data_IF_434502524659
#
_entry.id   IF_434502524659
#
_cell.length_a   1.000
_cell.length_b   1.000
_cell.length_c   1.000
_cell.angle_alpha   90.00
_cell.angle_beta   90.00
_cell.angle_gamma   90.00
#
_symmetry.space_group_name_H-M   'P 1'
#
loop_
_entity.id
_entity.type
_entity.pdbx_description
1 polymer ?
#
# COMPACT_ATOMS: atom_id res chain seq x y z
N UNK A 1 -9.87 19.88 15.36
CA UNK A 1 -9.60 19.43 13.84
C UNK A 1 -10.58 20.14 12.64
N UNK A 2 -10.68 20.14 11.42
CA UNK A 2 -11.66 20.71 10.67
C UNK A 2 -12.89 19.62 10.68
N UNK A 3 -13.93 20.73 11.25
CA UNK A 3 -15.46 20.00 11.11
C UNK A 3 -16.05 19.10 10.34
N UNK A 4 -14.77 18.64 9.10
CA UNK A 4 -15.30 18.63 7.77
C UNK A 4 -14.88 16.93 7.93
N UNK A 5 -14.15 16.34 8.92
CA UNK A 5 -12.35 15.48 8.72
C UNK A 5 -13.44 14.06 8.70
N UNK A 6 -12.90 13.03 7.91
CA UNK A 6 -14.16 11.78 8.00
C UNK A 6 -15.43 12.37 7.49
N UNK A 7 -15.40 12.95 7.07
CA UNK A 7 -17.00 12.95 6.50
C UNK A 7 -16.48 12.51 4.83
N UNK A 8 -16.94 11.68 4.57
CA UNK A 8 -17.18 11.28 3.12
C UNK A 8 -18.78 11.19 2.67
N UNK A 9 -18.58 11.49 1.11
CA UNK A 9 -20.23 10.95 0.16
C UNK A 9 -20.54 9.72 0.11
N UNK A 10 -19.08 9.32 -1.23
CA UNK A 10 -19.13 8.24 -1.82
C UNK A 10 -17.86 7.66 -1.49
N UNK A 11 -18.16 6.13 -2.19
CA UNK A 11 -16.69 5.07 -2.09
C UNK A 11 -16.79 4.62 -3.52
N UNK A 12 -15.43 4.49 -4.27
CA UNK A 12 -15.06 3.86 -5.18
C UNK A 12 -14.22 2.17 -4.87
N UNK A 13 -15.25 1.10 -5.04
CA UNK A 13 -14.80 0.07 -4.81
C UNK A 13 -14.27 -0.86 -6.15
N UNK A 14 -13.50 -1.94 -5.98
CA UNK A 14 -13.80 -2.62 -7.08
C UNK A 14 -14.55 -4.10 -6.85
N UNK A 15 -15.50 -5.03 -7.82
CA UNK A 15 -15.85 -6.14 -7.47
C UNK A 15 -14.90 -7.01 -7.61
N UNK A 16 -14.87 -8.14 -6.71
CA UNK A 16 -13.84 -9.76 -7.36
C UNK A 16 -14.44 -10.62 -8.48
N UNK A 17 -14.22 -11.21 -9.03
CA UNK A 17 -14.52 -12.36 -10.10
C UNK A 17 -15.19 -13.55 -9.05
N UNK A 18 -15.99 -14.22 -9.41
CA UNK A 18 -16.16 -15.28 -9.56
C UNK A 18 -14.95 -16.68 -9.74
N UNK A 19 -14.03 -16.29 -9.28
CA UNK A 19 -13.06 -17.38 -8.80
C UNK A 19 -12.78 -18.74 -10.13
N UNK A 20 -13.87 -18.45 -11.39
CA UNK A 20 -12.69 -19.64 -12.07
C UNK A 20 -12.15 -19.43 -13.23
N UNK A 21 -12.31 -18.05 -13.54
CA UNK A 21 -11.28 -17.33 -14.53
C UNK A 21 -9.50 -17.22 -14.17
N UNK A 22 -9.39 -17.04 -12.47
CA UNK A 22 -8.01 -16.42 -11.77
C UNK A 22 -7.14 -17.78 -11.63
N UNK A 23 -7.40 -19.56 -11.33
CA UNK A 23 -6.84 -20.52 -11.38
C UNK A 23 -5.36 -20.24 -12.19
N UNK A 24 -5.66 -19.73 -13.08
CA UNK A 24 -4.44 -19.81 -13.94
C UNK A 24 -2.73 -18.89 -14.34
N UNK A 25 -3.52 -17.75 -13.21
CA UNK A 25 -2.10 -17.05 -12.96
C UNK A 25 -1.50 -17.04 -11.86
N UNK A 26 -1.91 -17.93 -10.89
CA UNK A 26 -1.66 -18.46 -9.63
C UNK A 26 -0.50 -18.99 -10.06
N UNK A 27 -0.37 -20.04 -10.77
CA UNK A 27 0.39 -21.08 -11.47
C UNK A 27 1.80 -20.37 -12.45
N UNK A 28 1.13 -19.40 -12.88
CA UNK A 28 2.24 -18.84 -14.20
C UNK A 28 3.50 -17.81 -13.48
N UNK A 29 3.06 -17.40 -11.91
CA UNK A 29 3.93 -16.71 -11.36
C UNK A 29 5.15 -17.35 -10.41
N UNK A 30 5.30 -18.53 -10.85
CA UNK A 30 6.29 -19.84 -10.52
C UNK A 30 7.45 -19.77 -11.30
N UNK A 31 7.37 -19.75 -13.08
CA UNK A 31 7.62 -20.18 -13.98
C UNK A 31 8.68 -18.78 -15.11
N UNK A 32 8.62 -17.01 -14.34
CA UNK A 32 9.03 -16.04 -15.21
C UNK A 32 9.79 -15.36 -14.69
N UNK A 33 11.34 -16.20 -14.42
CA UNK A 33 12.41 -16.03 -13.73
C UNK A 33 13.83 -16.94 -14.85
N UNK A 34 13.85 -16.17 -15.91
CA UNK A 34 15.46 -16.61 -16.51
C UNK A 34 15.35 -16.78 -17.96
N UNK A 35 16.71 -16.24 -18.54
CA UNK A 35 16.80 -15.84 -19.46
C UNK A 35 15.93 -14.66 -20.46
N UNK A 36 16.82 -13.50 -20.24
CA UNK A 36 17.46 -12.60 -21.64
C UNK A 36 18.23 -11.55 -21.21
N UNK A 37 19.36 -11.78 -21.98
CA UNK A 37 20.28 -10.89 -22.31
C UNK A 37 21.19 -11.15 -23.37
N UNK A 38 21.23 -10.85 -24.68
CA UNK A 38 21.82 -11.23 -26.05
C UNK A 38 22.94 -10.30 -25.80
N UNK A 39 23.99 -11.14 -26.70
CA UNK A 39 25.11 -10.63 -27.16
C UNK A 39 25.37 -9.10 -27.36
N UNK A 40 26.53 -8.73 -27.77
CA UNK A 40 27.61 -8.36 -28.84
C UNK A 40 28.83 -7.81 -27.88
N UNK A 41 29.94 -8.02 -28.69
CA UNK A 41 30.89 -7.53 -29.58
C UNK A 41 32.38 -7.48 -29.83
N UNK A 42 32.27 -8.04 -30.81
CA UNK A 42 33.69 -8.50 -31.56
C UNK A 42 35.21 -7.76 -31.13
N UNK A 43 36.32 -8.09 -30.90
CA UNK A 43 37.39 -7.56 -31.10
C UNK A 43 38.97 -8.39 -30.91
N UNK A 44 39.27 -8.97 -32.36
CA UNK A 44 40.33 -9.51 -32.41
C UNK A 44 41.83 -9.59 -31.80
N UNK A 45 42.33 -10.83 -32.68
CA UNK A 45 43.84 -10.57 -32.66
C UNK A 45 44.75 -11.68 -31.35
N UNK A 46 45.15 -12.88 -31.96
CA UNK A 46 46.94 -13.51 -32.37
C UNK A 46 47.61 -13.70 -31.36
N UNK A 47 48.26 -14.26 -30.90
CA UNK A 47 48.66 -15.70 -31.72
C UNK A 47 49.13 -16.80 -30.83
N UNK A 48 50.18 -17.86 -31.07
CA UNK A 48 50.94 -18.47 -30.75
C UNK A 48 51.63 -19.13 -29.37
N UNK A 49 52.19 -20.51 -28.98
CA UNK A 49 53.46 -20.39 -28.62
C UNK A 49 53.41 -21.89 -27.37
N UNK A 50 53.45 -23.39 -27.44
CA UNK A 50 54.05 -23.99 -27.26
C UNK A 50 54.36 -24.25 -26.23
N UNK A 51 53.76 -25.51 -25.38
CA UNK A 51 55.37 -26.36 -25.17
C UNK A 51 55.86 -26.56 -23.10
N UNK A 52 55.28 -27.07 -22.91
CA UNK A 52 55.60 -28.31 -22.00
C UNK A 52 57.21 -27.98 -21.08
N UNK A 53 57.30 -28.84 -19.40
CA UNK A 53 58.28 -29.25 -18.77
C UNK A 53 58.86 -28.29 -17.49
N UNK A 54 58.38 -28.99 -16.68
CA UNK A 54 59.50 -28.77 -15.28
C UNK A 54 58.62 -28.98 -13.78
N UNK A 55 59.49 -30.15 -13.72
CA UNK A 55 59.66 -31.00 -11.93
C UNK A 55 59.20 -30.55 -10.96
N UNK A 56 58.63 -31.12 -9.92
CA UNK A 56 58.93 -31.25 -8.74
C UNK A 56 59.51 -30.23 -7.78
N UNK A 57 59.22 -30.12 -6.03
CA UNK A 57 59.70 -30.03 -5.30
C UNK A 57 58.46 -30.19 -3.94
N UNK A 58 58.67 -31.23 -3.23
CA UNK A 58 58.48 -31.21 -2.07
C UNK A 58 58.74 -29.92 -1.02
N UNK A 59 57.88 -29.04 0.05
CA UNK A 59 58.00 -28.98 1.23
C UNK A 59 56.58 -28.77 1.96
N UNK A 60 57.28 -29.19 3.64
CA UNK A 60 56.15 -29.04 4.36
C UNK A 60 55.24 -27.73 5.20
N UNK A 61 54.53 -28.04 5.88
CA UNK A 61 54.03 -27.80 6.81
C UNK A 61 52.93 -26.35 7.01
N UNK A 62 51.67 -26.65 7.11
CA UNK A 62 51.31 -25.48 8.09
C UNK A 62 50.78 -23.83 8.20
N UNK A 63 49.09 -24.08 8.52
CA UNK A 63 48.56 -22.30 8.59
C UNK A 63 48.42 -22.21 7.32
N UNK A 64 47.15 -21.74 7.38
CA UNK A 64 45.65 -21.00 8.03
C UNK A 64 44.69 -21.60 7.28
N UNK A 65 43.35 -21.88 8.04
CA UNK A 65 42.27 -21.98 7.97
C UNK A 65 41.60 -21.06 7.60
N UNK A 66 41.02 -20.64 6.16
CA UNK A 66 39.94 -19.42 5.84
C UNK A 66 38.79 -19.87 5.03
N UNK A 67 37.92 -20.52 5.93
CA UNK A 67 36.65 -20.97 5.50
C UNK A 67 35.97 -19.74 4.54
N UNK A 68 35.80 -20.09 3.35
CA UNK A 68 35.00 -18.75 2.64
C UNK A 68 33.71 -19.82 2.88
N UNK A 69 33.03 -19.54 3.65
CA UNK A 69 31.69 -19.81 3.34
C UNK A 69 30.95 -19.15 2.40
N UNK A 70 30.40 -18.87 1.44
CA UNK A 70 29.45 -18.39 -0.01
C UNK A 70 27.97 -18.88 1.17
N UNK A 71 27.53 -18.29 1.73
CA UNK A 71 25.91 -18.28 2.25
C UNK A 71 25.46 -17.22 0.86
N UNK A 72 25.28 -18.08 -0.40
CA UNK A 72 24.49 -17.49 -1.00
C UNK A 72 22.67 -17.45 -0.12
N UNK A 73 22.50 -16.31 0.40
CA UNK A 73 21.32 -16.11 1.14
C UNK A 73 19.98 -16.05 0.03
N UNK A 74 19.38 -16.77 -0.07
CA UNK A 74 18.49 -17.43 -0.75
C UNK A 74 17.12 -16.73 -0.28
N UNK A 75 16.86 -15.51 -0.86
CA UNK A 75 14.76 -14.81 -0.39
C UNK A 75 14.35 -16.28 0.03
N UNK A 76 13.63 -16.08 0.86
CA UNK A 76 12.31 -16.75 1.28
C UNK A 76 11.01 -16.53 0.16
N UNK A 77 11.22 -17.41 -0.66
CA UNK A 77 10.22 -17.59 -1.75
C UNK A 77 8.34 -17.65 -0.79
N UNK A 78 7.79 -16.31 -1.35
CA UNK A 78 7.03 -16.01 -0.26
C UNK A 78 5.41 -17.24 -0.85
N UNK A 79 5.51 -17.98 -0.18
CA UNK A 79 4.30 -19.13 -0.47
C UNK A 79 3.09 -18.54 -0.42
N UNK A 80 2.86 -17.52 -1.89
CA UNK A 80 1.17 -17.60 -1.98
C UNK A 80 0.22 -18.71 -1.67
N UNK A 81 -0.94 -18.35 -0.39
CA UNK A 81 -2.02 -19.59 -0.76
C UNK A 81 -2.68 -18.90 -1.44
N UNK A 82 -3.96 -20.30 -1.99
CA UNK A 82 -4.97 -19.57 -2.83
C UNK A 82 -6.17 -19.16 -1.64
N UNK A 83 -6.41 -18.21 -2.50
CA UNK A 83 -7.78 -17.13 -2.32
C UNK A 83 -8.72 -18.08 -2.44
N UNK A 84 -9.34 -17.85 -0.80
CA UNK A 84 -11.15 -18.74 -1.29
C UNK A 84 -11.84 -17.11 -1.97
N UNK A 85 -12.18 -17.50 -2.92
CA UNK A 85 -12.94 -16.50 -3.96
C UNK A 85 -14.25 -16.36 -3.08
N UNK A 86 -15.31 -17.40 -2.47
CA UNK A 86 -16.25 -17.34 -2.11
C UNK A 86 -16.15 -16.04 -1.03
N UNK A 87 -15.24 -17.02 0.08
CA UNK A 87 -15.11 -16.63 0.57
C UNK A 87 -14.85 -14.81 1.13
N UNK A 88 -13.90 -14.37 0.49
CA UNK A 88 -13.24 -13.14 -0.18
C UNK A 88 -14.25 -12.33 -0.87
N UNK A 89 -15.44 -12.85 -1.79
CA UNK A 89 -16.74 -12.02 -2.00
C UNK A 89 -17.86 -11.45 -0.74
N UNK A 90 -17.25 -12.86 0.19
CA UNK A 90 -18.44 -12.54 0.85
C UNK A 90 -17.79 -11.59 2.29
N UNK A 91 -16.63 -11.19 2.32
CA UNK A 91 -16.21 -10.40 3.16
C UNK A 91 -16.16 -8.86 2.35
N UNK A 92 -15.65 -8.82 1.03
CA UNK A 92 -16.08 -7.78 0.29
C UNK A 92 -17.47 -7.20 0.36
N UNK A 93 -18.55 -8.37 0.20
CA UNK A 93 -19.65 -7.98 0.40
C UNK A 93 -19.92 -7.15 1.66
N UNK A 94 -19.76 -7.52 3.00
CA UNK A 94 -20.11 -7.28 3.59
C UNK A 94 -19.17 -5.71 4.18
N UNK A 95 -17.89 -5.86 3.88
CA UNK A 95 -17.39 -4.08 4.05
C UNK A 95 -18.38 -3.04 3.35
N UNK A 96 -18.63 -3.57 1.64
CA UNK A 96 -19.18 -2.48 0.75
C UNK A 96 -20.58 -2.17 1.68
N UNK A 97 -21.55 -3.27 2.02
CA UNK A 97 -22.94 -3.20 2.82
C UNK A 97 -22.12 -2.25 4.11
N UNK A 98 -21.28 -1.99 5.04
CA UNK A 98 -21.07 -1.73 5.98
C UNK A 98 -20.73 0.03 5.41
N UNK A 99 -19.82 0.24 4.27
CA UNK A 99 -19.84 1.55 4.08
C UNK A 99 -21.43 2.28 3.41
N UNK A 100 -22.09 1.51 2.71
CA UNK A 100 -23.65 1.98 2.54
C UNK A 100 -24.28 2.26 3.94
N UNK A 101 -24.46 1.36 4.99
CA UNK A 101 -24.78 1.73 5.81
C UNK A 101 -24.24 3.29 7.17
N UNK A 102 -23.43 3.59 6.68
CA UNK A 102 -22.45 4.38 7.53
C UNK A 102 -22.88 5.79 6.48
N UNK A 103 -23.98 6.03 5.33
CA UNK A 103 -23.91 7.01 4.53
C UNK A 103 -23.09 7.01 3.29
N UNK A 104 -22.42 6.04 3.16
CA UNK A 104 -21.88 6.43 1.99
C UNK A 104 -22.18 5.67 0.11
N UNK A 105 -22.18 6.56 -0.63
CA UNK A 105 -22.69 6.20 -1.78
C UNK A 105 -21.80 5.25 -2.55
N UNK A 106 -21.74 4.23 -2.64
CA UNK A 106 -20.93 3.17 -3.02
C UNK A 106 -20.70 2.99 -4.58
N UNK A 107 -19.97 3.55 -5.67
CA UNK A 107 -19.61 2.96 -6.81
C UNK A 107 -18.50 1.80 -6.85
N UNK A 108 -19.25 1.35 -7.79
CA UNK A 108 -18.43 -0.41 -7.51
C UNK A 108 -17.99 -0.74 -8.72
N UNK A 109 -16.69 -0.88 -9.56
CA UNK A 109 -16.09 -1.08 -10.83
C UNK A 109 -16.58 -2.50 -10.86
N UNK A 110 -16.48 -2.81 -12.16
CA UNK A 110 -16.64 -4.64 -12.35
C UNK A 110 -15.30 -5.14 -12.05
N UNK A 111 -15.65 -6.09 -11.57
CA UNK A 111 -14.38 -7.75 -11.82
C UNK A 111 -13.80 -7.32 -13.06
N UNK A 112 -12.58 -7.13 -13.09
CA UNK A 112 -11.85 -7.39 -14.72
C UNK A 112 -10.45 -8.18 -14.51
N UNK A 113 -10.76 -9.43 -15.00
CA UNK A 113 -10.21 -10.38 -15.19
C UNK A 113 -8.66 -10.50 -15.69
N UNK A 114 -8.57 -8.95 -16.49
CA UNK A 114 -7.19 -8.65 -16.91
C UNK A 114 -6.34 -8.16 -16.09
N UNK A 115 -6.86 -7.84 -15.01
CA UNK A 115 -5.88 -7.12 -13.40
C UNK A 115 -5.89 -8.15 -12.58
N UNK A 116 -4.40 -7.92 -11.87
CA UNK A 116 -4.15 -8.64 -11.09
C UNK A 116 -5.17 -8.67 -9.54
N UNK A 117 -4.75 -9.07 -8.77
CA UNK A 117 -5.69 -9.95 -8.09
C UNK A 117 -5.83 -8.55 -7.01
N UNK A 118 -4.76 -7.74 -6.85
CA UNK A 118 -4.16 -6.15 -6.19
C UNK A 118 -5.30 -5.40 -6.46
N UNK A 119 -6.10 -5.00 -7.87
CA UNK A 119 -6.65 -4.57 -7.95
C UNK A 119 -7.89 -3.98 -7.42
N UNK A 120 -8.90 -5.03 -6.28
CA UNK A 120 -8.95 -4.84 -5.59
C UNK A 120 -8.97 -3.61 -4.56
N UNK A 121 -7.59 -3.14 -4.34
CA UNK A 121 -7.47 -2.41 -3.25
C UNK A 121 -7.35 -0.82 -4.39
N UNK A 122 -8.30 -0.18 -4.67
CA UNK A 122 -8.83 0.98 -5.19
C UNK A 122 -7.75 1.82 -4.30
N UNK A 123 -7.66 2.14 -2.87
CA UNK A 123 -6.72 2.90 -2.11
C UNK A 123 -5.72 3.49 -2.72
N UNK A 124 -5.24 2.60 -3.60
CA UNK A 124 -3.49 2.56 -3.83
C UNK A 124 -3.31 3.38 -5.26
N UNK A 125 -4.23 3.57 -5.96
CA UNK A 125 -4.08 4.20 -7.46
C UNK A 125 -4.62 5.48 -6.89
N UNK A 126 -5.01 6.25 -6.15
CA UNK A 126 -5.64 7.86 -6.05
C UNK A 126 -5.51 7.71 -4.57
N UNK A 127 -5.30 9.25 -4.50
CA UNK A 127 -5.79 9.89 -2.80
C UNK A 127 -6.46 10.63 -2.79
N UNK A 128 -7.41 11.20 -2.51
CA UNK A 128 -8.50 12.84 -2.49
C UNK A 128 -8.50 13.01 -1.33
N UNK A 129 -8.57 14.41 -1.40
CA UNK A 129 -8.03 15.63 -0.02
C UNK A 129 -9.02 16.57 -0.53
N UNK A 130 -9.78 16.81 0.66
CA UNK A 130 -11.07 18.23 0.17
C UNK A 130 -11.79 18.37 -0.94
N UNK A 131 -11.65 17.36 -1.81
CA UNK A 131 -12.43 17.00 -3.18
C UNK A 131 -11.98 17.27 -4.03
N UNK A 132 -10.52 16.85 -4.22
CA UNK A 132 -9.38 16.83 -4.86
C UNK A 132 -8.78 15.48 -5.10
N UNK A 133 -8.44 15.23 -6.66
CA UNK A 133 -8.04 13.74 -6.37
C UNK A 133 -6.44 13.72 -7.27
N UNK A 134 -5.83 13.47 -6.74
CA UNK A 134 -4.19 13.11 -6.96
C UNK A 134 -3.98 11.15 -7.59
N UNK A 135 -4.21 11.30 -8.64
CA UNK A 135 -3.82 9.55 -9.54
C UNK A 135 -2.59 9.40 -9.31
N UNK A 136 -2.54 8.41 -8.48
CA UNK A 136 -0.93 7.63 -7.81
C UNK A 136 -0.30 6.99 -8.74
N UNK A 137 0.92 6.80 -9.02
CA UNK A 137 1.40 6.30 -10.05
C UNK A 137 2.06 4.74 -9.57
N UNK A 138 1.79 3.74 -8.96
CA UNK A 138 1.93 2.82 -8.48
C UNK A 138 2.85 1.83 -9.37
N UNK A 139 4.37 1.07 -9.00
CA UNK A 139 5.22 0.69 -9.96
C UNK A 139 4.73 -0.55 -11.08
N UNK A 140 3.52 -1.26 -10.71
CA UNK A 140 3.36 -2.31 -11.68
C UNK A 140 1.57 -2.50 -11.58
N UNK A 141 1.07 -0.96 -11.31
CA UNK A 141 -0.50 -1.39 -11.72
C UNK A 141 -0.74 0.15 -12.40
N UNK A 142 -0.37 0.50 -13.22
CA UNK A 142 -0.49 1.64 -13.99
C UNK A 142 -2.12 1.36 -14.79
N UNK A 143 -2.35 0.12 -15.19
CA UNK A 143 -3.64 -0.14 -15.81
C UNK A 143 -4.75 0.01 -15.45
N UNK A 144 -4.80 0.14 -13.87
CA UNK A 144 -5.62 0.42 -13.24
C UNK A 144 -5.82 1.72 -12.87
N UNK A 145 -5.52 3.18 -13.21
CA UNK A 145 -5.38 4.14 -13.20
C UNK A 145 -6.49 4.71 -13.96
N UNK A 146 -6.40 4.27 -15.22
CA UNK A 146 -7.76 4.74 -16.42
C UNK A 146 -9.15 4.61 -15.87
N UNK A 147 -9.05 3.70 -15.27
CA UNK A 147 -10.80 2.95 -15.12
C UNK A 147 -10.83 4.06 -14.01
N UNK A 148 -10.51 4.01 -12.74
CA UNK A 148 -10.66 4.98 -11.56
C UNK A 148 -10.42 6.08 -12.02
N UNK A 149 -9.96 7.22 -12.92
CA UNK A 149 -9.94 8.45 -13.59
C UNK A 149 -11.16 8.89 -13.94
N UNK A 150 -11.76 7.65 -14.97
CA UNK A 150 -13.01 7.90 -15.74
C UNK A 150 -13.99 8.15 -14.73
N UNK A 151 -14.10 7.65 -13.76
CA UNK A 151 -15.22 7.07 -12.34
C UNK A 151 -15.20 8.63 -12.01
N UNK A 152 -13.79 9.22 -11.58
CA UNK A 152 -13.18 10.28 -10.87
C UNK A 152 -14.38 11.61 -11.32
N UNK A 153 -13.77 11.51 -13.20
CA UNK A 153 -14.33 11.97 -14.17
C UNK A 153 -15.81 12.74 -14.25
N UNK A 154 -16.34 11.35 -14.43
CA UNK A 154 -18.06 11.55 -15.33
C UNK A 154 -18.52 10.99 -13.98
N UNK A 155 -18.60 10.25 -13.15
CA UNK A 155 -19.30 10.24 -12.43
C UNK A 155 -19.45 11.11 -10.83
N UNK A 156 -17.95 11.60 -10.36
CA UNK A 156 -17.92 12.54 -9.15
C UNK A 156 -17.73 13.83 -9.55
N UNK A 157 -17.63 13.92 -10.74
CA UNK A 157 -17.24 15.22 -11.79
C UNK A 157 -16.00 16.35 -10.51
N UNK A 158 -15.24 15.51 -10.54
CA UNK A 158 -13.90 16.04 -9.15
C UNK A 158 -13.12 16.61 -10.22
N UNK A 159 -11.88 17.58 -9.70
CA UNK A 159 -10.39 17.54 -10.36
C UNK A 159 -9.68 16.89 -10.28
N UNK A 160 -8.83 16.30 -11.40
CA UNK A 160 -8.12 15.28 -11.00
C UNK A 160 -6.26 16.16 -11.58
N UNK A 161 -5.30 15.34 -11.01
CA UNK A 161 -4.06 16.22 -10.61
C UNK A 161 -3.38 14.25 -10.96
N UNK A 162 -2.27 14.66 -12.32
CA UNK A 162 -1.85 13.71 -12.79
C UNK A 162 -0.20 13.78 -12.45
N UNK A 163 0.20 13.06 -12.03
CA UNK A 163 1.75 12.79 -11.78
C UNK A 163 2.71 12.64 -13.37
N UNK A 164 2.92 13.43 -13.68
CA UNK A 164 3.63 13.29 -15.12
C UNK A 164 4.84 13.42 -15.23
N UNK A 165 5.85 13.16 -14.00
CA UNK A 165 7.10 12.93 -13.43
C UNK A 165 6.73 11.37 -13.73
N UNK A 166 7.30 10.72 -15.09
CA UNK A 166 7.61 9.05 -15.32
C UNK A 166 8.79 8.27 -14.36
N UNK A 167 9.73 9.21 -13.53
CA UNK A 167 10.51 8.29 -12.09
C UNK A 167 9.89 8.75 -10.97
N UNK A 168 8.56 9.28 -10.65
CA UNK A 168 7.75 9.17 -9.73
C UNK A 168 6.92 8.08 -9.60
N UNK A 169 7.09 7.06 -7.92
CA UNK A 169 6.45 6.12 -7.87
C UNK A 169 5.51 6.82 -6.36
N UNK A 170 4.37 6.75 -6.67
CA UNK A 170 3.33 7.09 -5.27
C UNK A 170 2.13 5.99 -5.32
N UNK A 171 2.25 5.33 -4.25
CA UNK A 171 0.99 4.46 -3.89
C UNK A 171 0.29 5.28 -2.46
N UNK A 172 -1.42 5.20 -2.80
CA UNK A 172 -2.04 5.89 -1.74
C UNK A 172 -2.23 4.74 -0.26
N UNK A 173 -1.80 4.13 -0.56
CA UNK A 173 -0.94 3.46 0.81
C UNK A 173 0.13 3.89 1.69
N UNK A 174 0.84 4.47 1.02
CA UNK A 174 1.78 5.73 2.14
C UNK A 174 1.36 7.11 2.00
N UNK A 175 0.43 7.02 2.10
CA UNK A 175 -0.17 8.78 1.63
C UNK A 175 -1.29 9.05 3.10
N UNK A 176 -0.82 9.38 4.03
CA UNK A 176 -1.51 9.56 5.35
C UNK A 176 -2.04 10.76 5.25
N UNK A 177 -3.43 11.26 5.05
CA UNK A 177 -4.20 12.80 5.41
C UNK A 177 -4.61 12.36 6.88
N UNK A 178 -4.16 13.28 7.67
CA UNK A 178 -4.34 13.63 9.16
C UNK A 178 -5.43 14.67 8.88
N UNK A 179 -5.91 15.17 8.49
CA UNK A 179 -6.94 15.89 8.27
C UNK A 179 -6.47 17.25 8.25
N UNK A 180 -5.28 17.82 8.97
CA UNK A 180 -4.51 18.78 8.72
C UNK A 180 -3.15 19.08 8.05
N UNK A 181 -2.53 17.79 7.96
CA UNK A 181 -1.37 17.42 7.37
C UNK A 181 -1.25 16.46 6.69
N UNK A 182 -0.43 16.23 5.73
CA UNK A 182 -0.41 14.95 4.98
C UNK A 182 1.35 14.14 5.16
N UNK A 183 1.18 13.18 5.72
CA UNK A 183 2.33 12.52 5.48
C UNK A 183 2.37 11.23 4.60
N UNK A 184 3.78 11.15 3.80
CA UNK A 184 4.08 10.24 2.75
C UNK A 184 5.59 9.94 3.62
N UNK A 185 5.31 8.43 3.24
CA UNK A 185 5.69 7.11 2.94
C UNK A 185 6.85 7.36 2.15
N UNK A 186 8.07 7.22 2.92
CA UNK A 186 9.16 6.87 1.84
C UNK A 186 9.46 5.21 2.06
N UNK A 187 8.78 4.32 1.08
CA UNK A 187 8.40 2.92 0.87
C UNK A 187 9.42 2.45 -0.68
N UNK A 188 9.50 1.33 -0.45
CA UNK A 188 9.67 -0.03 -1.96
C UNK A 188 8.78 0.44 -2.98
N UNK A 189 7.12 1.14 -2.73
CA UNK A 189 6.29 1.82 -3.33
C UNK A 189 6.18 2.92 -3.66
N UNK A 190 6.78 4.08 -2.67
CA UNK A 190 6.75 5.47 -2.84
C UNK A 190 7.74 6.04 -2.68
N UNK A 191 8.97 6.47 -4.13
CA UNK A 191 9.63 7.46 -3.70
C UNK A 191 9.36 8.79 -3.53
N UNK A 192 10.80 9.60 -3.25
CA UNK A 192 10.93 10.74 -3.02
C UNK A 192 10.37 12.47 -4.16
N UNK A 193 10.38 11.60 -5.15
CA UNK A 193 9.59 12.59 -6.49
C UNK A 193 7.93 12.26 -6.46
N UNK A 194 7.67 10.90 -6.01
CA UNK A 194 5.83 10.44 -5.34
C UNK A 194 5.50 11.42 -4.33
N UNK A 195 6.38 11.77 -3.11
CA UNK A 195 5.88 12.48 -2.07
C UNK A 195 6.28 13.98 -2.89
N UNK A 196 7.24 14.88 -3.87
CA UNK A 196 6.88 15.88 -4.03
C UNK A 196 5.98 16.17 -4.69
N UNK A 197 5.10 15.25 -5.64
CA UNK A 197 3.97 14.73 -6.42
C UNK A 197 2.90 15.33 -5.30
N UNK A 198 2.75 14.98 -4.46
CA UNK A 198 1.71 15.34 -3.28
C UNK A 198 1.85 16.52 -2.75
N UNK A 199 2.78 16.54 -2.63
CA UNK A 199 2.83 18.65 -2.38
C UNK A 199 2.60 19.46 -2.89
N UNK A 200 2.61 19.04 -4.37
CA UNK A 200 2.52 19.96 -5.72
C UNK A 200 0.96 19.75 -5.99
N UNK A 201 0.27 19.10 -5.44
CA UNK A 201 -0.98 17.98 -5.80
C UNK A 201 -1.44 19.38 -4.91
N UNK A 202 -1.27 19.03 -3.45
CA UNK A 202 -1.87 19.60 -2.45
C UNK A 202 -1.36 21.25 -1.47
N UNK A 203 -1.14 21.99 -2.52
CA UNK A 203 -0.29 22.83 -1.65
C UNK A 203 -0.61 24.15 -0.53
N UNK A 204 -1.72 23.91 -0.55
CA UNK A 204 -2.82 24.10 1.21
C UNK A 204 -2.29 23.49 2.20
N UNK A 205 -1.92 22.56 2.41
CA UNK A 205 -1.42 21.18 3.26
C UNK A 205 0.28 21.06 3.42
N UNK A 206 0.66 21.37 4.76
CA UNK A 206 2.00 20.47 5.16
C UNK A 206 2.33 19.17 4.63
N UNK A 207 3.27 18.67 3.84
CA UNK A 207 3.17 17.43 3.37
C UNK A 207 4.78 17.16 4.08
N UNK A 208 5.13 16.08 5.11
CA UNK A 208 5.91 15.62 5.53
C UNK A 208 6.61 14.08 4.70
N UNK A 209 7.67 13.94 4.60
CA UNK A 209 8.32 12.32 4.01
C UNK A 209 8.87 11.73 5.25
N UNK A 210 8.56 10.47 5.24
CA UNK A 210 8.70 9.80 6.34
C UNK A 210 9.49 8.99 6.04
N UNK A 211 10.32 7.94 6.83
CA UNK A 211 10.91 6.97 6.14
C UNK A 211 10.39 6.00 6.51
N UNK A 212 9.99 4.83 6.05
CA UNK A 212 9.65 3.89 6.00
C UNK A 212 10.50 2.27 6.18
N UNK A 213 10.90 1.63 6.90
CA UNK A 213 11.82 0.57 7.13
C UNK A 213 11.56 -0.36 5.89
N UNK A 214 12.33 -0.98 5.01
CA UNK A 214 12.01 -1.80 4.11
C UNK A 214 12.17 -3.18 4.53
N UNK A 215 10.99 -2.84 5.23
CA UNK A 215 10.57 -4.49 6.20
C UNK A 215 9.51 -4.77 4.99
N UNK A 216 9.41 -6.12 4.74
CA UNK A 216 8.21 -7.27 3.81
C UNK A 216 7.67 -6.25 2.62
N UNK A 217 7.92 -4.76 1.97
CA UNK A 217 7.19 -4.34 1.12
C UNK A 217 6.31 -4.02 1.91
N UNK A 218 5.99 -3.20 3.39
CA UNK A 218 5.33 -2.66 4.00
C UNK A 218 5.18 -1.01 4.05
N UNK A 219 4.25 -0.78 3.62
CA UNK A 219 3.55 1.36 3.37
C UNK A 219 3.29 1.69 4.61
N UNK A 220 3.11 2.91 4.97
CA UNK A 220 3.01 3.89 5.91
C UNK A 220 1.79 3.42 6.57
N UNK A 221 0.68 3.05 5.67
CA UNK A 221 -0.41 2.63 6.24
C UNK A 221 -1.07 1.46 7.00
N UNK A 222 0.04 0.62 6.90
CA UNK A 222 0.03 -0.59 7.35
C UNK A 222 0.48 -0.46 9.19
N UNK A 223 1.64 0.54 9.17
CA UNK A 223 2.07 0.62 10.90
C UNK A 223 0.80 1.73 11.62
N UNK A 224 -0.02 2.79 10.76
CA UNK A 224 -0.30 3.65 11.35
C UNK A 224 -1.58 4.52 10.78
N UNK A 225 -2.97 4.67 10.83
CA UNK A 225 -3.92 5.41 10.32
C UNK A 225 -4.86 6.42 11.22
N UNK A 226 -5.04 6.99 10.74
CA UNK A 226 -6.26 7.58 11.61
C UNK A 226 -7.68 6.92 11.87
N UNK A 227 -7.44 6.86 13.02
CA UNK A 227 -9.03 6.05 14.20
C UNK A 227 -9.79 7.37 14.15
N UNK A 228 -9.48 8.39 14.16
CA UNK A 228 -10.66 9.58 14.96
C UNK A 228 -9.99 11.08 14.33
N UNK A 229 -10.94 12.37 14.74
CA UNK A 229 -10.21 13.12 14.81
C UNK A 229 -9.40 13.16 16.02
N UNK A 230 -8.14 13.63 15.59
CA UNK A 230 -6.88 13.91 16.33
C UNK A 230 -6.04 12.25 17.11
N UNK A 231 -6.82 11.40 16.48
CA UNK A 231 -6.33 10.17 16.87
C UNK A 231 -5.83 9.66 15.70
N UNK A 232 -4.21 8.54 16.43
CA UNK A 232 -3.36 7.80 15.50
C UNK A 232 -4.11 6.20 15.84
N UNK A 233 -4.44 5.46 14.99
CA UNK A 233 -3.69 3.97 15.53
C UNK A 233 -2.68 3.46 14.93
N UNK A 234 -1.74 2.89 15.70
CA UNK A 234 -0.55 2.39 15.34
C UNK A 234 -0.16 1.20 15.82
N UNK A 235 0.34 0.38 15.63
CA UNK A 235 0.82 -1.00 16.38
C UNK A 235 2.32 -0.77 16.95
N UNK A 236 2.64 -2.00 17.85
CA UNK A 236 3.78 -2.34 18.19
C UNK A 236 5.30 -2.54 17.97
N UNK A 237 5.21 -2.64 16.91
CA UNK A 237 6.00 -3.24 15.87
C UNK A 237 7.67 -2.60 16.36
N UNK A 238 8.38 -2.68 16.29
CA UNK A 238 9.95 -1.62 16.33
C UNK A 238 9.74 -0.51 15.32
N UNK A 239 9.08 -0.99 13.96
CA UNK A 239 9.42 0.08 12.84
C UNK A 239 8.14 0.74 13.23
N UNK A 240 7.08 0.94 13.46
CA UNK A 240 5.81 1.40 14.02
C UNK A 240 6.62 2.38 14.74
N UNK A 241 7.37 2.06 15.59
CA UNK A 241 7.73 3.02 16.96
C UNK A 241 8.70 4.07 16.36
N UNK A 242 9.65 3.68 14.94
CA UNK A 242 10.40 4.16 14.76
C UNK A 242 9.57 5.38 13.49
N UNK A 243 8.75 4.85 13.21
CA UNK A 243 7.83 6.02 12.15
C UNK A 243 7.08 7.46 13.18
N UNK A 244 6.29 6.86 14.34
CA UNK A 244 6.28 7.25 15.28
C UNK A 244 7.24 8.78 15.93
N UNK A 245 8.26 8.08 16.27
CA UNK A 245 9.52 9.30 16.66
C UNK A 245 9.95 10.02 15.39
N UNK A 246 9.35 9.53 14.37
CA UNK A 246 9.87 10.29 13.36
C UNK A 246 8.49 11.50 13.25
N UNK A 247 7.17 10.99 12.85
CA UNK A 247 6.40 11.80 12.75
C UNK A 247 6.32 12.82 14.03
N UNK A 248 6.13 12.51 15.24
CA UNK A 248 6.14 13.22 16.51
C UNK A 248 6.91 14.50 16.13
N UNK A 249 8.16 14.12 15.77
CA UNK A 249 9.19 15.18 15.69
C UNK A 249 9.22 16.38 14.30
N UNK A 250 8.10 15.89 13.49
CA UNK A 250 7.86 16.81 11.99
C UNK A 250 6.69 17.47 12.35
N UNK A 251 5.68 16.88 12.91
CA UNK A 251 4.14 16.94 12.80
C UNK A 251 4.11 18.73 13.64
N UNK A 252 2.96 19.02 12.60
CA UNK A 252 3.02 20.63 12.87
C UNK A 252 1.94 20.22 14.28
N UNK A 253 1.32 19.52 14.29
CA UNK A 253 -0.05 19.17 15.36
C UNK A 253 0.63 18.07 16.43
N UNK A 254 -0.22 17.82 17.45
CA UNK A 254 -0.43 17.07 18.68
C UNK A 254 -1.95 15.78 17.92
N UNK A 255 -1.07 14.37 17.79
CA UNK A 255 -1.72 13.65 17.62
C UNK A 255 -2.08 12.55 19.09
N UNK A 256 -3.50 12.16 19.41
CA UNK A 256 -3.71 11.08 20.87
C UNK A 256 -3.41 9.85 19.94
N UNK A 257 -2.78 8.79 20.76
CA UNK A 257 -2.31 8.02 20.52
C UNK A 257 -3.35 6.38 20.68
N UNK A 258 -3.71 5.46 19.72
CA UNK A 258 -4.17 4.38 20.40
C UNK A 258 -3.09 3.65 19.65
N UNK A 259 -2.27 2.95 20.68
CA UNK A 259 -1.52 1.60 20.20
C UNK A 259 -2.27 0.40 20.20
N UNK A 260 -2.24 -0.74 19.53
CA UNK A 260 -3.07 -1.95 18.98
C UNK A 260 -1.94 -3.11 19.52
N UNK A 261 -2.42 -4.42 19.91
CA UNK A 261 -1.68 -5.04 20.07
C UNK A 261 -1.66 -6.45 18.71
N UNK A 262 -1.77 -6.33 18.03
CA UNK A 262 -1.85 -6.66 16.21
C UNK A 262 -1.33 -5.91 15.21
N UNK A 263 0.02 -6.69 14.91
CA UNK A 263 0.02 -5.39 13.56
C UNK A 263 -0.65 -5.43 12.70
N UNK A 264 -1.79 -5.70 12.55
CA UNK A 264 -2.72 -5.43 11.17
C UNK A 264 -3.91 -5.15 11.73
N UNK A 265 -4.26 -4.95 12.79
CA UNK A 265 -4.99 -4.05 13.72
C UNK A 265 -5.04 -2.25 13.38
N UNK A 266 -3.70 -1.97 13.41
CA UNK A 266 -3.49 -0.48 13.04
C UNK A 266 -3.90 0.17 11.84
N UNK A 267 -4.17 -0.62 10.89
CA UNK A 267 -5.25 -0.20 9.69
C UNK A 267 -7.12 -0.43 9.98
N UNK A 268 -7.15 1.10 10.44
CA UNK A 268 -8.26 1.10 10.42
C UNK A 268 -8.95 2.13 9.59
N UNK A 269 -10.17 2.46 9.28
CA UNK A 269 -10.93 3.04 8.29
C UNK A 269 -12.13 4.06 8.76
N UNK A 270 -11.25 5.34 9.41
CA UNK A 270 -12.44 6.49 10.41
C UNK A 270 -13.53 7.13 9.22
N UNK A 271 -14.56 6.82 9.20
CA UNK A 271 -16.01 7.81 8.27
C UNK A 271 -17.09 7.60 9.24
N UNK A 272 -17.66 9.49 8.57
CA UNK A 272 -19.35 9.59 9.07
C UNK A 272 -18.92 9.52 10.64
N UNK A 273 -18.04 9.73 11.43
CA UNK A 273 -18.46 9.35 12.78
C UNK A 273 -17.88 7.95 13.71
N UNK A 274 -17.97 6.97 12.66
CA UNK A 274 -17.49 5.12 12.67
C UNK A 274 -16.36 5.08 12.74
N UNK A 275 -15.73 4.14 13.19
CA UNK A 275 -14.20 3.48 13.01
C UNK A 275 -14.87 1.94 13.10
N UNK A 276 -14.40 1.91 11.54
CA UNK A 276 -14.58 0.42 10.71
C UNK A 276 -13.50 0.22 11.19
N UNK A 277 -13.44 -1.32 11.89
CA UNK A 277 -11.95 -2.23 12.46
C UNK A 277 -12.07 -3.60 11.90
N UNK A 278 -10.47 -4.52 12.23
CA UNK A 278 -11.22 -5.63 12.13
C UNK A 278 -11.15 -6.52 13.04
N UNK A 279 -12.54 -7.53 13.02
CA UNK A 279 -12.80 -8.39 14.08
C UNK A 279 -12.02 -9.58 14.26
N UNK A 280 -11.06 -10.36 13.32
CA UNK A 280 -10.42 -11.47 13.63
C UNK A 280 -9.36 -11.10 14.14
N UNK A 281 -8.87 -10.05 14.57
CA UNK A 281 -7.64 -9.73 15.78
C UNK A 281 -8.13 -8.99 16.89
N UNK A 282 -8.40 -10.32 18.07
CA UNK A 282 -9.01 -9.98 19.05
C UNK A 282 -8.22 -9.31 19.88
N UNK A 283 -6.90 -9.26 19.57
CA UNK A 283 -6.00 -8.58 20.99
C UNK A 283 -6.36 -7.02 20.68
N UNK A 284 -6.53 -6.69 19.90
CA UNK A 284 -6.94 -5.02 19.31
C UNK A 284 -8.08 -4.68 19.11
N UNK A 285 -8.91 -5.62 19.10
CA UNK A 285 -10.37 -5.09 19.36
C UNK A 285 -11.03 -4.71 20.63
N UNK A 286 -10.22 -5.51 21.98
CA UNK A 286 -10.55 -5.25 23.17
C UNK A 286 -9.60 -3.59 23.32
N UNK A 287 -8.42 -3.38 23.24
CA UNK A 287 -7.59 -2.18 23.06
C UNK A 287 -8.88 -0.97 22.40
N UNK A 288 -9.53 -1.19 21.36
CA UNK A 288 -10.20 -0.57 20.45
C UNK A 288 -11.26 -0.21 21.06
N UNK A 289 -12.09 -0.90 21.95
CA UNK A 289 -13.37 -1.02 22.55
C UNK A 289 -13.49 -0.25 23.90
N UNK A 290 -11.98 -0.04 24.47
CA UNK A 290 -11.66 0.17 25.70
C UNK A 290 -11.69 1.31 25.34
N UNK A 291 -10.43 2.30 24.51
CA UNK A 291 -10.31 3.72 24.06
C UNK A 291 -11.47 4.51 23.10
N UNK A 292 -12.28 4.11 22.75
CA UNK A 292 -12.42 4.49 21.31
C UNK A 292 -14.34 4.85 22.03
N UNK A 293 -14.75 6.00 22.16
CA UNK A 293 -16.05 6.61 22.85
C UNK A 293 -17.35 6.96 21.63
N UNK A 294 -16.72 6.66 20.16
CA UNK A 294 -17.78 6.79 19.31
C UNK A 294 -18.44 5.31 18.29
N UNK A 295 -18.80 5.23 17.42
CA UNK A 295 -19.18 4.51 17.04
C UNK A 295 -18.45 3.24 16.49
N UNK A 296 -18.57 2.46 16.60
CA UNK A 296 -17.38 1.08 15.80
C UNK A 296 -17.82 0.04 15.14
N UNK A 297 -17.66 -0.31 14.00
CA UNK A 297 -17.57 -1.66 12.96
C UNK A 297 -17.16 -2.56 12.86
N UNK A 298 -17.18 -3.52 13.43
CA UNK A 298 -16.82 -4.90 13.25
C UNK A 298 -16.54 -5.31 11.75
N UNK A 299 -15.35 -5.78 10.84
CA UNK A 299 -15.54 -6.45 9.91
C UNK A 299 -14.25 -7.33 9.99
N UNK A 300 -14.98 -8.49 8.90
CA UNK A 300 -13.65 -9.31 8.50
C UNK A 300 -13.31 -9.33 7.11
N UNK A 301 -11.78 -9.43 6.47
CA UNK A 301 -11.21 -9.00 5.64
C UNK A 301 -9.88 -9.98 5.62
N UNK A 302 -10.21 -11.05 5.94
CA UNK A 302 -8.94 -12.02 6.41
C UNK A 302 -8.90 -12.73 5.26
N UNK A 303 -9.65 -13.13 4.46
CA UNK A 303 -9.55 -13.93 3.18
C UNK A 303 -9.09 -12.98 2.09
N UNK A 304 -9.83 -12.10 2.24
CA UNK A 304 -9.66 -10.48 1.07
C UNK A 304 -7.96 -10.36 1.40
N UNK A 305 -6.92 -9.83 2.34
CA UNK A 305 -5.83 -9.97 2.41
C UNK A 305 -4.70 -10.97 3.17
N UNK A 306 -5.24 -12.33 2.31
CA UNK A 306 -4.81 -13.27 2.73
C UNK A 306 -3.26 -13.68 2.38
N UNK A 307 -2.60 -13.01 1.31
CA UNK A 307 -1.53 -12.73 0.88
C UNK A 307 -0.93 -11.44 -0.05
N UNK A 308 -2.30 -10.33 0.78
CA UNK A 308 -1.99 -9.13 1.14
C UNK A 308 -1.61 -8.39 2.99
N UNK A 309 -1.08 -8.83 3.36
CA UNK A 309 -1.06 -8.45 4.77
C UNK A 309 -0.54 -7.32 4.95
N UNK A 310 -0.30 -6.33 3.87
CA UNK A 310 -0.16 -5.17 3.58
C UNK A 310 -1.05 -4.06 3.90
N UNK A 311 -2.25 -4.96 2.98
CA UNK A 311 -2.99 -3.84 2.29
C UNK A 311 -3.93 -4.24 3.47
N UNK A 312 -4.72 -3.24 3.81
CA UNK A 312 -6.18 -3.11 4.41
C UNK A 312 -7.18 -2.66 4.69
N UNK A 313 -8.27 -1.97 5.49
CA UNK A 313 -9.73 -1.68 5.30
C UNK A 313 -9.39 -0.93 4.36
N UNK A 314 -8.60 0.57 4.36
CA UNK A 314 -8.39 1.70 3.76
C UNK A 314 -8.29 1.41 2.51
N UNK A 315 -7.37 0.51 2.03
CA UNK A 315 -7.22 0.42 0.69
C UNK A 315 -8.07 -0.08 -0.13
N UNK A 316 -9.03 -0.84 0.39
CA UNK A 316 -10.28 -1.37 -0.21
C UNK A 316 -11.14 -0.06 -1.19
N UNK A 317 -11.03 0.60 -0.64
CA UNK A 317 -11.36 1.61 -1.29
C UNK A 317 -11.05 3.12 -1.29
N UNK A 318 -11.67 3.51 -2.96
CA UNK A 318 -10.99 5.33 -2.49
C UNK A 318 -12.37 5.88 -1.93
N UNK A 319 -12.49 6.70 -0.96
CA UNK A 319 -13.07 7.75 -0.09
C UNK A 319 -13.37 8.82 -0.65
N UNK A 320 -14.40 9.63 -0.88
CA UNK A 320 -14.82 10.79 -1.46
C UNK A 320 -15.34 11.35 -1.24
N UNK A 321 -14.69 12.87 -0.45
CA UNK A 321 -15.83 14.06 -0.24
C UNK A 321 -16.25 14.84 -1.42
N UNK A 322 -17.70 15.18 -2.01
CA UNK A 322 -17.92 15.75 -2.58
C UNK A 322 -18.45 17.02 -2.03
N UNK A 323 -17.67 18.29 -2.11
CA UNK A 323 -17.81 19.56 -1.36
C UNK A 323 -19.23 20.12 -1.91
N UNK A 324 -20.02 20.35 -1.58
CA UNK A 324 -21.29 21.57 -2.29
C UNK A 324 -21.19 22.67 -2.61
N UNK A 325 -19.46 22.86 -3.08
CA UNK A 325 -19.56 24.12 -3.74
C UNK A 325 -20.92 24.61 -4.41
N UNK A 326 -21.81 25.54 -3.85
CA UNK A 326 -22.51 26.10 -4.73
C UNK A 326 -21.63 26.86 -5.81
N UNK A 327 -21.60 26.56 -6.92
CA UNK A 327 -21.12 27.30 -8.18
C UNK A 327 -22.30 28.80 -8.21
N UNK A 328 -21.44 29.41 -7.41
CA UNK A 328 -21.85 30.90 -7.82
C UNK A 328 -21.25 31.37 -8.82
N UNK A 329 -22.26 31.14 -9.51
CA UNK A 329 -21.84 31.83 -10.77
C UNK A 329 -22.00 33.55 -10.75
N UNK A 330 -20.82 34.03 -10.66
CA UNK A 330 -21.12 35.35 -10.43
C UNK A 330 -20.98 35.79 -12.24
#
# INVERSE_FOLDING_TARGET
>A
MPAHFGKYNYAICRRLSRGSALSRDQANHSLTIDDETLANNNGTTTSDGKTTKGKKNKNKSKKDAKKNNGNSETEPASSYEPIDFDSANEELNNYIATLRMLNVDVIELCPDESLKYESVFVGDVAVTVNGLALLCRPRDRLDEINEVKQIIKVELNLPIIEINDETALLNGGDVLWTGREIFVGLSNETNESGARAVAAAFPEFSVTPVKVPPKDNLRLKSYITMAGPDILCINRSQEAQSILRRMEREASYNYKLITVDDDKASNVLYLNGTLIHRNDLPNSVSVLQDKIDYSRVPVKISELCKNNPYHGLDSLCLLVRKSHRIQTIV
#
